data_IF_886279596392
#
_entry.id   IF_886279596392
#
_cell.length_a   1.000
_cell.length_b   1.000
_cell.length_c   1.000
_cell.angle_alpha   90.00
_cell.angle_beta   90.00
_cell.angle_gamma   90.00
#
_symmetry.space_group_name_H-M   'P 1'
#
loop_
_entity.id
_entity.type
_entity.pdbx_description
1 polymer ?
#
# COMPACT_ATOMS: atom_id res chain seq x y z
N UNK A 1 7.05 9.40 23.20
CA UNK A 1 7.46 9.32 22.06
C UNK A 1 7.13 9.15 20.86
N UNK A 2 6.47 9.10 19.52
CA UNK A 2 5.61 8.42 18.65
C UNK A 2 6.70 8.33 17.78
N UNK A 3 6.80 6.66 17.04
CA UNK A 3 7.53 6.20 16.41
C UNK A 3 7.31 6.71 14.79
N UNK A 4 8.31 6.73 13.79
CA UNK A 4 8.65 6.98 12.60
C UNK A 4 7.47 5.79 12.12
N UNK A 5 6.40 6.22 11.22
CA UNK A 5 5.53 4.96 10.49
C UNK A 5 6.37 4.62 9.18
N UNK A 6 7.02 3.66 9.38
CA UNK A 6 8.19 3.01 8.57
C UNK A 6 7.21 2.50 7.17
N UNK A 7 5.77 1.60 7.31
CA UNK A 7 5.28 1.18 6.07
C UNK A 7 3.54 0.84 6.62
N UNK A 8 2.91 0.42 5.77
CA UNK A 8 1.50 0.59 5.80
C UNK A 8 1.33 -1.54 5.18
N UNK A 9 0.52 -2.24 6.06
CA UNK A 9 0.44 -3.61 5.38
C UNK A 9 -0.95 -3.45 5.13
N UNK A 10 -0.89 -4.10 3.67
CA UNK A 10 -2.74 -4.22 3.02
C UNK A 10 -2.82 -6.12 2.55
N UNK A 11 -4.00 -6.14 2.68
CA UNK A 11 -4.09 -7.48 2.31
C UNK A 11 -3.83 -7.44 0.55
N UNK A 12 -3.40 -9.03 0.01
CA UNK A 12 -3.75 -8.81 -1.35
C UNK A 12 -5.04 -8.69 -1.78
N UNK A 13 -5.13 -8.06 -3.24
CA UNK A 13 -6.39 -7.56 -4.18
C UNK A 13 -7.51 -8.25 -3.72
N UNK A 14 -7.06 -9.89 -3.58
CA UNK A 14 -8.01 -10.76 -4.27
C UNK A 14 -7.95 -11.87 -2.95
N UNK A 15 -7.43 -11.51 -1.29
CA UNK A 15 -6.95 -12.13 -0.51
C UNK A 15 -8.50 -12.52 0.15
N UNK A 16 -9.49 -11.73 0.46
CA UNK A 16 -11.10 -12.29 0.92
C UNK A 16 -11.31 -12.70 0.08
N UNK A 17 -11.75 -12.74 -1.24
CA UNK A 17 -12.22 -13.30 -2.64
C UNK A 17 -11.70 -14.96 -2.49
N UNK A 18 -10.81 -15.02 -2.19
CA UNK A 18 -9.65 -16.42 -2.58
C UNK A 18 -9.76 -17.43 -0.83
N UNK A 19 -10.05 -16.32 -0.06
CA UNK A 19 -9.66 -17.52 0.99
C UNK A 19 -11.03 -16.95 2.49
N UNK A 20 -12.33 -16.24 1.89
CA UNK A 20 -13.21 -16.33 2.81
C UNK A 20 -12.85 -15.10 4.14
N UNK A 21 -11.20 -14.93 4.16
CA UNK A 21 -10.61 -14.12 5.31
C UNK A 21 -10.64 -12.66 5.04
N UNK A 22 -10.66 -11.77 5.94
CA UNK A 22 -10.44 -10.28 6.07
C UNK A 22 -9.14 -10.11 6.93
N UNK A 23 -8.60 -9.03 6.62
CA UNK A 23 -7.17 -8.96 7.18
C UNK A 23 -7.57 -7.12 7.52
N UNK A 24 -7.03 -7.13 8.84
CA UNK A 24 -7.12 -5.72 9.30
C UNK A 24 -5.51 -5.18 8.24
N UNK A 25 -6.33 -3.65 7.42
CA UNK A 25 -4.92 -2.73 7.71
C UNK A 25 -4.37 -2.63 9.18
N UNK A 26 -2.94 -2.99 9.04
CA UNK A 26 -1.87 -2.63 10.18
C UNK A 26 -1.11 -1.57 9.53
N UNK A 27 -0.33 -0.66 10.67
CA UNK A 27 0.57 0.50 10.71
C UNK A 27 1.42 -0.07 11.02
N UNK A 28 2.51 -0.41 10.46
CA UNK A 28 4.21 -0.63 10.97
C UNK A 28 4.95 0.94 11.35
N UNK A 29 5.70 0.38 12.94
CA UNK A 29 6.44 1.48 13.19
C UNK A 29 7.94 0.81 12.85
N UNK A 30 9.35 1.46 13.13
CA UNK A 30 10.43 1.42 12.80
C UNK A 30 10.97 0.33 14.08
N UNK A 31 10.00 0.25 15.45
CA UNK A 31 10.56 -0.46 16.17
C UNK A 31 9.72 -1.95 16.53
N UNK A 32 8.72 -2.22 15.59
CA UNK A 32 7.99 -3.22 15.93
C UNK A 32 8.80 -4.27 15.30
N UNK A 33 9.70 -5.14 16.13
CA UNK A 33 10.06 -6.87 15.53
C UNK A 33 8.81 -7.29 15.12
N UNK A 34 7.25 -7.36 15.76
CA UNK A 34 6.31 -8.55 15.57
C UNK A 34 5.49 -7.33 15.01
N UNK A 35 4.93 -7.94 13.73
CA UNK A 35 3.34 -7.12 13.43
C UNK A 35 2.68 -7.62 13.73
N UNK A 36 1.38 -7.36 14.91
CA UNK A 36 -0.08 -7.91 15.24
C UNK A 36 -0.96 -7.85 13.60
N UNK A 37 -1.53 -8.36 13.17
CA UNK A 37 -2.31 -8.97 11.95
C UNK A 37 -3.95 -9.12 12.78
N UNK A 38 -4.85 -8.81 12.36
CA UNK A 38 -5.95 -9.36 12.64
C UNK A 38 -6.90 -10.07 11.42
N UNK A 39 -7.15 -11.11 11.57
CA UNK A 39 -8.27 -12.16 10.51
C UNK A 39 -9.47 -12.48 11.20
N UNK A 40 -10.20 -11.86 10.18
CA UNK A 40 -11.92 -12.32 10.62
C UNK A 40 -12.22 -13.33 9.75
N UNK A 41 -12.89 -14.69 9.72
CA UNK A 41 -13.47 -15.62 9.18
C UNK A 41 -14.80 -14.53 8.46
N UNK A 42 -14.77 -14.62 7.65
CA UNK A 42 -16.30 -13.97 6.79
C UNK A 42 -16.92 -15.10 5.90
N UNK A 43 -16.54 -16.16 5.75
CA UNK A 43 -17.09 -17.41 5.10
C UNK A 43 -18.38 -18.03 6.20
N UNK A 44 -19.08 -18.18 5.81
CA UNK A 44 -20.14 -19.41 6.98
C UNK A 44 -19.61 -20.92 7.00
N UNK A 45 -18.46 -21.50 6.56
CA UNK A 45 -17.97 -22.54 6.81
C UNK A 45 -16.61 -22.23 7.71
N UNK A 46 -16.07 -23.26 8.41
CA UNK A 46 -14.88 -23.43 8.89
C UNK A 46 -13.49 -22.97 7.99
N UNK A 47 -12.20 -22.35 8.01
CA UNK A 47 -11.26 -22.09 7.21
C UNK A 47 -9.86 -22.77 8.08
N UNK A 48 -9.61 -23.69 7.95
CA UNK A 48 -8.03 -23.70 8.24
C UNK A 48 -6.66 -23.31 7.57
N UNK A 49 -5.88 -22.71 7.87
CA UNK A 49 -5.29 -21.89 8.07
C UNK A 49 -3.46 -22.73 8.03
N UNK A 50 -3.22 -23.33 6.94
CA UNK A 50 -1.91 -24.00 6.71
C UNK A 50 -0.83 -22.98 7.15
N UNK A 51 0.33 -22.98 7.73
CA UNK A 51 1.39 -22.49 7.51
C UNK A 51 2.13 -22.19 6.20
N UNK A 52 2.64 -20.47 6.17
CA UNK A 52 2.87 -20.00 4.86
C UNK A 52 2.24 -19.64 4.09
N UNK A 53 0.35 -19.36 4.44
CA UNK A 53 -0.53 -18.34 3.71
C UNK A 53 0.08 -17.11 3.76
N UNK A 54 0.08 -16.88 2.00
CA UNK A 54 0.61 -15.07 1.69
C UNK A 54 -1.03 -14.35 2.15
N UNK A 55 -0.99 -13.65 2.98
CA UNK A 55 -1.80 -12.43 3.60
C UNK A 55 -2.19 -11.38 2.67
N UNK A 56 -0.74 -10.54 2.64
CA UNK A 56 -0.45 -9.21 1.90
C UNK A 56 0.95 -9.00 1.53
N UNK A 57 1.14 -7.77 1.33
CA UNK A 57 2.52 -6.57 1.03
C UNK A 57 2.42 -5.87 1.91
N UNK A 58 3.91 -5.41 2.28
CA UNK A 58 4.48 -4.58 3.39
C UNK A 58 4.55 -3.42 2.58
N UNK A 59 4.11 -2.49 1.99
CA UNK A 59 4.87 -1.11 1.73
C UNK A 59 5.34 -0.31 2.41
N UNK A 60 6.75 0.08 2.21
CA UNK A 60 7.15 1.10 3.01
C UNK A 60 6.85 2.79 2.61
N UNK A 61 6.40 3.63 4.03
CA UNK A 61 6.55 4.71 3.71
C UNK A 61 6.72 5.51 2.69
N UNK A 62 8.49 5.51 2.67
CA UNK A 62 9.48 5.93 2.01
C UNK A 62 9.81 5.93 0.57
N UNK A 63 9.17 4.62 0.62
CA UNK A 63 8.97 4.27 -1.13
C UNK A 63 7.45 5.24 -1.27
N UNK A 64 6.33 4.69 -0.72
CA UNK A 64 5.58 5.73 -1.38
C UNK A 64 5.58 7.52 -1.33
N UNK A 65 6.71 7.84 -0.36
CA UNK A 65 6.80 9.40 -0.45
C UNK A 65 7.20 9.84 -1.73
N UNK A 66 8.33 8.84 -2.16
CA UNK A 66 9.38 9.19 -3.66
C UNK A 66 8.62 8.51 -4.72
N UNK A 67 7.63 7.82 -4.68
CA UNK A 67 6.75 7.85 -5.99
C UNK A 67 5.76 8.81 -5.82
N UNK A 68 5.23 9.40 -4.99
CA UNK A 68 4.29 11.02 -5.05
C UNK A 68 4.60 11.64 -5.74
N UNK A 69 6.34 12.03 -5.27
CA UNK A 69 6.97 12.97 -5.61
C UNK A 69 7.56 12.96 -7.18
N UNK A 70 8.11 11.71 -7.32
CA UNK A 70 7.95 11.60 -9.04
C UNK A 70 7.15 11.79 -9.64
N UNK A 71 5.83 11.42 -9.14
CA UNK A 71 4.64 11.89 -10.35
C UNK A 71 4.10 13.34 -10.49
N UNK A 72 4.47 14.20 -9.15
CA UNK A 72 4.42 15.55 -8.82
C UNK A 72 5.25 16.22 -10.21
N UNK A 73 6.63 15.75 -9.72
CA UNK A 73 7.95 16.48 -10.99
C UNK A 73 7.21 15.57 -12.28
N UNK A 74 6.54 14.44 -13.28
CA UNK A 74 6.17 14.44 -13.71
C UNK A 74 4.76 15.11 -14.70
N UNK A 75 4.26 15.46 -13.13
CA UNK A 75 3.10 16.22 -14.07
C UNK A 75 3.44 17.95 -14.24
N UNK A 76 4.47 18.36 -13.03
CA UNK A 76 4.89 19.86 -13.50
C UNK A 76 5.80 19.88 -15.15
N UNK A 77 6.72 19.06 -15.37
CA UNK A 77 7.22 18.66 -16.65
C UNK A 77 6.09 18.33 -17.77
N UNK A 78 5.19 17.94 -17.52
CA UNK A 78 3.84 17.71 -18.49
C UNK A 78 3.40 19.02 -18.76
N UNK A 79 3.10 20.08 -17.63
CA UNK A 79 2.32 21.32 -17.79
C UNK A 79 3.15 22.28 -18.19
N UNK A 80 4.60 22.24 -18.11
CA UNK A 80 5.77 22.89 -18.83
C UNK A 80 5.87 22.82 -20.26
N UNK A 81 5.65 21.62 -20.65
CA UNK A 81 5.33 21.39 -22.10
C UNK A 81 4.34 21.56 -22.66
N UNK A 82 3.57 21.25 -22.44
CA UNK A 82 1.75 21.84 -22.81
C UNK A 82 2.06 23.58 -23.11
N UNK A 83 2.69 24.31 -22.06
CA UNK A 83 2.60 25.69 -22.29
C UNK A 83 3.91 26.09 -23.41
N UNK A 84 4.50 25.54 -23.34
CA UNK A 84 5.67 25.86 -24.64
C UNK A 84 5.36 25.46 -26.32
N UNK A 85 4.17 24.34 -26.06
CA UNK A 85 3.51 23.95 -27.44
C UNK A 85 2.05 25.18 -27.68
N UNK A 86 2.07 25.47 -26.68
CA UNK A 86 0.89 26.63 -27.15
C UNK A 86 1.57 28.01 -27.51
N UNK A 87 2.82 28.25 -27.06
CA UNK A 87 3.57 29.59 -27.97
C UNK A 87 4.56 29.53 -28.90
N UNK A 88 4.38 28.29 -29.80
CA UNK A 88 5.33 28.33 -31.12
C UNK A 88 4.18 28.12 -32.00
N UNK A 89 3.06 28.05 -32.01
CA UNK A 89 2.04 28.71 -32.79
C UNK A 89 1.40 29.99 -32.77
N UNK A 90 1.67 30.99 -32.02
CA UNK A 90 1.19 32.34 -32.18
C UNK A 90 2.23 33.15 -32.69
#
# INVERSE_FOLDING_TARGET
MRGRKEGILNSSKDFAERTGLLMTRAEVTVRDEIILVQIMNIAPQQITIYAYLKTGCLTSCSRVERNAESIKRTSENRRHQGFRRSHRNS
#
